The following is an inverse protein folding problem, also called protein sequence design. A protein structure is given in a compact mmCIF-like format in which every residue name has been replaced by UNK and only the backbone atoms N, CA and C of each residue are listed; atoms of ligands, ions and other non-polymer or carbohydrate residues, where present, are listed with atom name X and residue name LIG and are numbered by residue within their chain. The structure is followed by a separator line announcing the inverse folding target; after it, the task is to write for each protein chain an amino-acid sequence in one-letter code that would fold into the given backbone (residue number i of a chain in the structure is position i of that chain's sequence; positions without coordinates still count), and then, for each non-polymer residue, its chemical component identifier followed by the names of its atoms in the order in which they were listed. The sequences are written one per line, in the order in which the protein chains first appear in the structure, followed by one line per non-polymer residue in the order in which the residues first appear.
data_IF_069115427440
#
_entry.id   IF_069115427440
#
_cell.length_a   1.000
_cell.length_b   1.000
_cell.length_c   1.000
_cell.angle_alpha   90.00
_cell.angle_beta   90.00
_cell.angle_gamma   90.00
#
_symmetry.space_group_name_H-M   'P 1'
#
loop_
_entity.id
_entity.type
_entity.pdbx_description
1 polymer ?
#
# COMPACT_ATOMS: atom_id res chain seq x y z
N UNK A 1 -0.90 10.94 17.74
CA UNK A 1 -0.20 9.53 16.70
C UNK A 1 -1.56 9.21 15.66
N UNK A 2 -2.26 9.14 16.53
CA UNK A 2 -3.69 8.61 15.29
C UNK A 2 -4.11 9.49 14.43
N UNK A 3 -3.92 10.35 14.71
CA UNK A 3 -4.66 11.77 14.05
C UNK A 3 -3.73 12.05 12.75
N UNK A 4 -2.71 11.68 12.95
CA UNK A 4 -1.63 11.58 11.94
C UNK A 4 -1.52 10.35 10.81
N UNK A 5 -1.93 9.51 11.29
CA UNK A 5 -1.64 8.27 10.25
C UNK A 5 -3.32 8.30 10.31
N UNK A 6 -4.28 8.69 10.49
CA UNK A 6 -5.61 8.94 9.60
C UNK A 6 -5.61 10.14 9.02
N UNK A 7 -4.79 11.26 8.80
CA UNK A 7 -4.49 12.21 7.99
C UNK A 7 -3.94 11.50 6.74
N UNK A 8 -2.80 11.42 6.90
CA UNK A 8 -2.07 10.80 5.63
C UNK A 8 -2.48 9.41 5.02
N UNK A 9 -2.96 8.00 5.42
CA UNK A 9 -3.32 7.05 5.04
C UNK A 9 -5.23 7.37 4.45
N UNK A 10 -5.69 9.14 4.76
CA UNK A 10 -6.81 9.10 4.17
C UNK A 10 -6.64 9.65 2.52
N UNK A 11 -5.42 9.80 2.20
CA UNK A 11 -5.45 10.55 0.73
C UNK A 11 -5.80 9.20 -0.53
N UNK A 12 -6.23 9.67 -1.60
CA UNK A 12 -6.77 8.85 -2.57
C UNK A 12 -5.61 7.95 -3.46
N UNK A 13 -4.50 7.93 -3.32
CA UNK A 13 -3.36 7.63 -4.25
C UNK A 13 -2.18 7.17 -3.11
N UNK A 14 -1.44 5.99 -3.59
CA UNK A 14 -0.23 5.75 -2.69
C UNK A 14 0.40 6.68 -2.94
N UNK A 15 1.28 7.26 -4.12
CA UNK A 15 1.38 9.22 -4.06
C UNK A 15 1.17 10.01 -3.31
N UNK A 16 -0.37 10.35 -3.24
CA UNK A 16 -0.25 11.38 -2.39
C UNK A 16 -0.16 11.09 -0.64
N UNK A 17 -0.14 9.48 -0.32
CA UNK A 17 -0.32 9.23 0.88
C UNK A 17 1.24 9.49 1.40
N UNK A 18 2.06 8.71 0.28
CA UNK A 18 3.86 8.76 0.42
C UNK A 18 3.99 10.29 0.80
N UNK A 19 3.55 11.32 -0.30
CA UNK A 19 3.63 13.20 0.03
C UNK A 19 3.42 13.78 1.29
N UNK A 20 2.40 13.00 1.88
CA UNK A 20 1.45 13.48 3.15
C UNK A 20 2.24 12.94 4.36
N UNK A 21 3.03 12.15 3.84
CA UNK A 21 3.94 11.04 5.06
C UNK A 21 5.27 12.18 4.93
N UNK A 22 5.50 12.50 3.88
CA UNK A 22 6.79 13.43 3.87
C UNK A 22 7.16 14.61 4.25
N UNK A 23 5.85 15.21 3.59
CA UNK A 23 5.43 16.66 4.63
C UNK A 23 5.41 16.89 6.53
N UNK A 24 4.63 15.64 6.77
CA UNK A 24 4.52 15.24 8.31
C UNK A 24 6.15 15.01 8.93
N UNK A 25 6.94 14.38 7.93
CA UNK A 25 8.18 14.20 8.94
C UNK A 25 8.93 15.11 8.48
N UNK A 26 8.91 16.41 7.91
CA UNK A 26 9.63 17.76 7.72
C UNK A 26 9.24 18.62 8.77
N UNK A 27 7.72 18.56 9.14
CA UNK A 27 7.44 19.31 10.67
C UNK A 27 7.78 18.53 11.66
N UNK A 28 7.65 17.22 11.66
CA UNK A 28 7.89 16.67 13.31
C UNK A 28 8.86 15.43 13.65
N UNK A 29 9.69 15.27 12.80
CA UNK A 29 10.80 14.24 12.41
C UNK A 29 11.01 13.20 13.01
N UNK A 30 9.60 12.37 13.27
CA UNK A 30 9.25 11.30 14.06
C UNK A 30 9.79 10.07 13.21
N UNK A 31 10.52 9.47 13.70
CA UNK A 31 11.34 7.98 13.59
C UNK A 31 10.37 6.96 12.84
N UNK A 32 9.22 6.87 13.58
CA UNK A 32 8.53 6.40 12.41
C UNK A 32 7.56 6.77 11.33
N UNK A 33 7.50 7.70 10.95
CA UNK A 33 7.37 8.48 9.59
C UNK A 33 8.49 8.12 8.90
N UNK A 34 9.40 8.49 9.31
CA UNK A 34 10.52 7.74 8.44
C UNK A 34 10.58 6.47 7.87
N UNK A 35 10.84 5.51 8.96
CA UNK A 35 10.59 4.31 8.88
C UNK A 35 9.42 3.76 7.79
N UNK A 36 8.43 4.30 8.24
CA UNK A 36 7.38 3.86 7.28
C UNK A 36 7.43 4.68 6.00
N UNK A 37 8.16 5.57 5.51
CA UNK A 37 8.66 5.98 4.14
C UNK A 37 9.22 5.16 3.21
N UNK A 38 10.36 5.04 3.98
CA UNK A 38 11.26 4.08 3.63
C UNK A 38 10.64 2.59 3.45
N UNK A 39 9.61 1.92 4.13
CA UNK A 39 9.08 0.82 3.77
C UNK A 39 8.32 0.96 3.25
N UNK A 40 7.56 2.08 2.33
CA UNK A 40 6.85 2.13 0.95
C UNK A 40 7.57 2.38 -0.17
N UNK A 41 9.04 2.97 -0.34
CA UNK A 41 10.21 2.65 -0.97
C UNK A 41 10.63 2.00 -1.56
N UNK A 42 10.33 1.03 -0.37
CA UNK A 42 11.00 -0.70 -1.02
C UNK A 42 10.12 -1.12 -1.25
N UNK A 43 9.16 -1.00 -0.98
CA UNK A 43 8.00 -1.99 -2.03
C UNK A 43 7.61 -1.57 -3.31
N UNK A 44 7.44 -2.71 -4.08
CA UNK A 44 6.46 -2.78 -5.55
C UNK A 44 5.78 -1.85 -5.60
N UNK A 45 5.46 -0.63 -6.46
CA UNK A 45 5.23 0.39 -6.46
C UNK A 45 3.48 0.07 -7.34
N UNK A 46 3.37 -1.27 -7.75
CA UNK A 46 2.59 -1.61 -8.47
C UNK A 46 1.84 -2.43 -7.33
N UNK A 47 2.70 -3.51 -6.15
CA UNK A 47 2.03 -3.95 -4.97
C UNK A 47 1.24 -3.38 -3.89
N UNK A 48 1.54 -1.62 -3.95
CA UNK A 48 1.45 -0.79 -2.68
C UNK A 48 -0.40 -0.20 -3.31
N UNK A 49 -0.32 -0.25 -4.90
CA UNK A 49 -1.55 0.37 -5.26
C UNK A 49 -2.64 -0.96 -5.39
N UNK A 50 -2.55 -2.10 -5.49
CA UNK A 50 -3.12 -2.99 -5.44
C UNK A 50 -3.40 -3.25 -3.93
N UNK A 51 -2.51 -3.15 -3.14
CA UNK A 51 -3.12 -3.59 -1.41
C UNK A 51 -4.16 -2.26 -1.28
N UNK A 52 -3.66 -0.79 -1.60
CA UNK A 52 -4.61 0.07 -0.91
C UNK A 52 -5.47 0.09 -1.91
N UNK A 53 -6.12 -0.46 -3.10
CA UNK A 53 -6.94 -0.86 -3.86
C UNK A 53 -8.34 -2.03 -3.01
N UNK A 54 -7.70 -2.67 -2.36
CA UNK A 54 -7.77 -3.87 -1.63
C UNK A 54 -8.59 -3.56 -0.99
N UNK A 55 -7.51 -2.92 0.38
CA UNK A 55 -8.02 -2.37 1.59
C UNK A 55 -9.23 -1.72 1.74
N UNK A 56 -9.77 -0.76 0.17
CA UNK A 56 -10.93 0.17 0.63
C UNK A 56 -11.70 -0.43 -0.41
N UNK A 57 -12.30 -1.53 -1.40
CA UNK A 57 -12.71 -2.07 -2.51
C UNK A 57 -13.81 -2.72 -0.91
N UNK A 58 -12.52 -3.63 0.20
CA UNK A 58 -12.80 -4.65 1.34
C UNK A 58 -13.74 -4.16 1.71
N UNK A 59 -13.93 -2.89 2.15
CA UNK A 59 -15.15 -1.92 2.96
C UNK A 59 -16.08 -2.74 2.97
N UNK A 60 -16.64 -2.46 1.78
CA UNK A 60 -17.81 -2.26 1.13
C UNK A 60 -18.21 -4.02 1.10
N UNK A 61 -17.22 -5.16 1.14
CA UNK A 61 -17.42 -6.39 0.56
C UNK A 61 -17.71 -7.46 1.69
N UNK A 62 -17.84 -8.74 1.84
CA UNK A 62 -17.83 -9.52 2.69
C UNK A 62 -16.71 -10.11 2.96
N UNK A 63 -16.40 -11.19 3.37
CA UNK A 63 -14.98 -12.17 4.02
C UNK A 63 -14.83 -12.86 2.78
N UNK A 64 -16.03 -13.38 2.15
CA UNK A 64 -16.01 -14.35 1.33
C UNK A 64 -15.02 -13.49 -0.23
N UNK A 65 -15.58 -12.77 -0.38
CA UNK A 65 -15.41 -11.43 -1.67
C UNK A 65 -14.11 -10.94 -1.54
N UNK A 66 -13.61 -10.73 -0.41
CA UNK A 66 -12.65 -9.88 -0.02
C UNK A 66 -11.62 -11.24 -0.62
N UNK A 67 -11.37 -12.67 -0.09
CA UNK A 67 -10.63 -13.71 -0.02
C UNK A 67 -10.74 -14.27 -1.81
N UNK A 68 -11.58 -14.01 -2.52
CA UNK A 68 -12.28 -14.86 -3.70
C UNK A 68 -11.27 -13.18 -4.75
N UNK A 69 -11.05 -11.67 -4.12
CA UNK A 69 -10.08 -10.59 -4.42
C UNK A 69 -9.20 -11.15 -4.90
N UNK A 70 -8.53 -11.56 -3.43
CA UNK A 70 -6.56 -11.73 -2.96
C UNK A 70 -6.48 -12.91 -3.40
N UNK A 71 -7.29 -14.00 -4.17
CA UNK A 71 -6.67 -15.08 -4.59
C UNK A 71 -6.58 -15.33 -5.67
N UNK A 72 -7.23 -13.91 -6.67
CA UNK A 72 -7.22 -13.75 -8.22
C UNK A 72 -6.37 -12.92 -8.16
N UNK A 73 -6.10 -11.67 -7.49
CA UNK A 73 -4.53 -11.03 -7.25
C UNK A 73 -3.56 -12.03 -7.36
N UNK A 74 -3.27 -12.57 -6.38
CA UNK A 74 -2.42 -13.68 -6.46
C UNK A 74 -1.88 -14.04 -7.55
N UNK A 75 -3.02 -15.07 -8.06
CA UNK A 75 -2.62 -15.86 -9.33
C UNK A 75 -2.09 -15.09 -10.26
N UNK A 76 -2.71 -13.39 -10.64
CA UNK A 76 -1.79 -12.69 -11.43
C UNK A 76 -0.95 -12.17 -11.05
N UNK A 77 -0.89 -12.45 -10.23
CA UNK A 77 0.71 -11.62 -9.72
C UNK A 77 2.12 -12.76 -9.92
N UNK A 78 1.42 -14.17 -9.99
CA UNK A 78 2.15 -15.42 -10.01
C UNK A 78 2.90 -15.93 -10.98
N UNK A 79 1.44 -15.13 -12.25
CA UNK A 79 1.98 -15.19 -13.83
C UNK A 79 2.69 -14.42 -14.25
N UNK A 80 2.85 -13.78 -14.05
CA UNK A 80 3.86 -12.63 -14.41
C UNK A 80 2.26 -11.45 -15.39
N UNK A 81 1.52 -11.62 -15.20
CA UNK A 81 0.55 -11.11 -15.75
C UNK A 81 0.36 -9.68 -15.27
N UNK A 82 0.64 -9.43 -14.61
CA UNK A 82 0.19 -7.62 -13.68
C UNK A 82 1.57 -6.85 -13.99
N UNK A 83 3.26 -7.19 -13.55
CA UNK A 83 4.29 -6.47 -13.82
C UNK A 83 5.43 -7.73 -13.06
N UNK A 84 6.67 -7.36 -14.06
CA UNK A 84 7.61 -7.96 -13.32
C UNK A 84 8.75 -7.71 -12.34
N UNK A 85 8.00 -6.87 -11.47
CA UNK A 85 7.87 -6.70 -10.22
C UNK A 85 8.46 -7.98 -9.43
N UNK A 86 7.07 -8.72 -9.69
CA UNK A 86 6.92 -9.62 -8.62
C UNK A 86 8.00 -10.81 -8.46
N UNK A 87 9.16 -10.63 -9.31
CA UNK A 87 9.83 -11.94 -10.30
C UNK A 87 11.13 -12.07 -8.72
N UNK A 88 11.06 -10.35 -8.28
CA UNK A 88 12.43 -10.40 -7.26
C UNK A 88 12.18 -10.40 -5.65
N UNK A 89 10.83 -10.46 -5.40
CA UNK A 89 10.15 -10.82 -3.94
C UNK A 89 10.30 -12.02 -3.16
N UNK A 90 10.51 -13.17 -4.50
CA UNK A 90 10.25 -14.43 -3.74
C UNK A 90 11.78 -15.52 -4.13
N UNK A 91 12.80 -15.08 -3.91
CA UNK A 91 13.72 -15.95 -4.64
C UNK A 91 14.94 -15.28 -2.69
#
# INVERSE_FOLDING_TARGET
RLDIINKCFSKKTTEDILLSLENEAEIRGEKWIINAINAMKHASPTSLKICLKSIREGRSLTLEDCLRCDYTIFRHMTRGALTNDCLEVCI
#
